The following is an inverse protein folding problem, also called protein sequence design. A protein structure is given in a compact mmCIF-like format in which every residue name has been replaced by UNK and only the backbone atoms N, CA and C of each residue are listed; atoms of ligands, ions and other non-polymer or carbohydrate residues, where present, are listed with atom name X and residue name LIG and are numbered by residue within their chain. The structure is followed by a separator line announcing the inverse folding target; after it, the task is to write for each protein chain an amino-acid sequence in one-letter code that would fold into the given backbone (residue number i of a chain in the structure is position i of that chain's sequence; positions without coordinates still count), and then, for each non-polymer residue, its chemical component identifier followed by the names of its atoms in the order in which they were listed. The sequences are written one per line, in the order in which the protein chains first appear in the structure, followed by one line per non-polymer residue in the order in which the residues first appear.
data_IF_299783546760
#
_entry.id   IF_299783546760
#
_cell.length_a   1.000
_cell.length_b   1.000
_cell.length_c   1.000
_cell.angle_alpha   90.00
_cell.angle_beta   90.00
_cell.angle_gamma   90.00
#
_symmetry.space_group_name_H-M   'P 1'
#
loop_
_entity.id
_entity.type
_entity.pdbx_description
1 polymer ?
#
# COMPACT_ATOMS: atom_id res chain seq x y z
N UNK A 1 28.68 19.57 -1.37
CA UNK A 1 27.71 18.12 -1.20
C UNK A 1 26.18 18.81 -0.18
N UNK A 2 25.16 19.18 -0.68
CA UNK A 2 24.45 19.47 -0.39
C UNK A 2 23.64 19.10 0.73
N UNK A 3 23.94 18.78 1.93
CA UNK A 3 23.42 18.56 2.85
C UNK A 3 21.78 18.25 3.39
N UNK A 4 21.25 17.47 2.88
CA UNK A 4 19.61 17.59 3.02
C UNK A 4 19.05 17.91 4.35
N UNK A 5 18.42 18.76 4.52
CA UNK A 5 18.24 18.53 6.35
C UNK A 5 17.48 17.18 6.60
N UNK A 6 17.86 16.46 7.97
CA UNK A 6 17.41 14.96 8.34
C UNK A 6 15.64 15.14 8.14
N UNK A 7 15.06 16.90 8.11
CA UNK A 7 13.52 16.62 8.69
C UNK A 7 13.35 16.86 6.59
N UNK A 8 14.12 17.26 5.74
CA UNK A 8 13.63 17.34 4.80
C UNK A 8 13.52 15.50 4.13
N UNK A 9 14.62 14.97 4.30
CA UNK A 9 14.70 13.90 4.30
C UNK A 9 13.99 12.71 4.63
N UNK A 10 13.06 13.14 5.79
CA UNK A 10 12.27 12.01 6.49
C UNK A 10 10.82 12.66 5.56
N UNK A 11 11.05 13.34 5.26
CA UNK A 11 9.61 13.96 4.58
C UNK A 11 9.22 13.56 2.95
N UNK A 12 10.36 13.54 2.92
CA UNK A 12 10.38 13.11 1.29
C UNK A 12 9.99 11.67 0.99
N UNK A 13 11.16 10.60 2.19
CA UNK A 13 10.74 9.65 2.40
C UNK A 13 9.38 9.13 2.81
N UNK A 14 8.56 9.59 3.69
CA UNK A 14 7.53 9.54 4.09
C UNK A 14 6.54 9.56 3.09
N UNK A 15 6.78 10.65 2.46
CA UNK A 15 5.64 11.08 1.17
C UNK A 15 5.51 10.04 0.36
N UNK A 16 7.24 9.40 -0.55
CA UNK A 16 6.81 8.69 -1.40
C UNK A 16 6.56 7.07 -0.89
N UNK A 17 7.20 6.55 0.51
CA UNK A 17 7.25 5.25 1.00
C UNK A 17 5.65 5.44 1.39
N UNK A 18 4.56 6.14 2.51
CA UNK A 18 3.54 6.40 2.64
C UNK A 18 2.50 6.42 1.65
N UNK A 19 2.70 7.28 0.87
CA UNK A 19 1.99 7.85 -0.24
C UNK A 19 1.83 7.15 -1.53
N UNK A 20 2.97 5.81 -1.82
CA UNK A 20 2.90 4.96 -2.72
C UNK A 20 1.82 3.84 -2.00
N UNK A 21 2.36 3.61 -0.79
CA UNK A 21 1.87 2.48 -0.21
C UNK A 21 0.21 2.52 0.22
N UNK A 22 -0.38 3.96 0.30
CA UNK A 22 -1.45 4.20 0.51
C UNK A 22 -2.27 4.08 -0.38
N UNK A 23 -1.93 4.65 -2.65
CA UNK A 23 -2.26 4.44 -2.95
C UNK A 23 -2.24 3.25 -3.61
N UNK A 24 -2.00 2.76 -3.37
CA UNK A 24 -1.31 1.05 -3.88
C UNK A 24 -2.56 -0.11 -3.10
N UNK A 25 -2.44 0.43 -1.91
CA UNK A 25 -4.02 0.27 -0.50
C UNK A 25 -5.09 0.16 -1.61
N UNK A 26 -5.72 1.30 -1.98
CA UNK A 26 -6.53 2.05 -2.87
C UNK A 26 -6.72 1.42 -3.98
N UNK A 27 -5.66 1.37 -4.31
CA UNK A 27 -6.27 0.34 -5.78
C UNK A 27 -6.34 -0.82 -6.06
N UNK A 28 -5.81 -1.91 -4.87
CA UNK A 28 -6.16 -3.31 -3.90
C UNK A 28 -7.57 -3.53 -4.18
N UNK A 29 -7.83 -2.27 -2.70
CA UNK A 29 -8.95 -2.43 -2.44
C UNK A 29 -10.13 -2.13 -3.64
N UNK A 30 -9.77 -1.26 -4.46
CA UNK A 30 -10.75 -0.53 -5.62
C UNK A 30 -11.25 -2.47 -6.57
N UNK A 31 -9.63 -2.94 -6.84
CA UNK A 31 -9.81 -4.28 -7.67
C UNK A 31 -10.51 -5.65 -6.77
N UNK A 32 -10.21 -5.43 -5.76
CA UNK A 32 -10.91 -7.03 -4.99
C UNK A 32 -12.39 -6.49 -4.68
N UNK A 33 -13.09 -5.38 -4.45
CA UNK A 33 -14.32 -4.72 -4.56
C UNK A 33 -15.21 -5.16 -5.96
N UNK A 34 -14.27 -4.76 -6.62
CA UNK A 34 -15.36 -5.04 -8.42
C UNK A 34 -14.89 -6.80 -8.94
N UNK A 35 -14.01 -7.54 -8.11
CA UNK A 35 -14.30 -9.05 -8.06
C UNK A 35 -15.14 -9.81 -7.75
N UNK A 36 -15.95 -8.74 -6.99
CA UNK A 36 -16.86 -9.75 -6.02
C UNK A 36 -18.42 -9.84 -6.97
N UNK A 37 -18.83 -9.15 -8.04
CA UNK A 37 -19.55 -9.31 -9.18
C UNK A 37 -18.68 -10.43 -10.27
N UNK A 38 -17.81 -11.09 -9.75
CA UNK A 38 -17.23 -12.03 -10.96
C UNK A 38 -17.55 -13.25 -10.61
N UNK A 39 -18.10 -14.34 -12.00
CA UNK A 39 -18.43 -15.57 -12.18
C UNK A 39 -17.09 -16.68 -11.01
N UNK A 40 -18.17 -16.94 -9.45
CA UNK A 40 -17.47 -17.06 -8.56
C UNK A 40 -16.73 -18.91 -8.83
N UNK A 41 -16.82 -19.26 -10.33
CA UNK A 41 -16.29 -20.66 -10.68
C UNK A 41 -15.07 -20.44 -11.73
N UNK A 42 -14.49 -19.86 -11.92
CA UNK A 42 -12.89 -19.22 -12.15
C UNK A 42 -11.89 -19.54 -11.46
N UNK A 43 -11.25 -20.50 -11.29
CA UNK A 43 -10.11 -20.19 -10.09
C UNK A 43 -9.29 -19.70 -10.61
N UNK A 44 -9.19 -18.81 -11.51
CA UNK A 44 -8.22 -17.76 -12.02
C UNK A 44 -8.87 -16.74 -10.96
N UNK A 45 -10.07 -16.37 -10.14
CA UNK A 45 -10.64 -15.45 -9.40
C UNK A 45 -9.76 -15.57 -8.09
N UNK A 46 -9.64 -16.49 -7.88
CA UNK A 46 -8.83 -17.04 -6.43
C UNK A 46 -7.73 -16.41 -6.34
N UNK A 47 -6.87 -16.62 -7.66
CA UNK A 47 -5.67 -16.42 -7.49
C UNK A 47 -5.35 -15.18 -7.22
N UNK A 48 -6.13 -14.19 -7.93
CA UNK A 48 -6.13 -12.50 -8.27
C UNK A 48 -6.91 -12.10 -6.96
N UNK A 49 -7.93 -12.98 -6.52
CA UNK A 49 -8.36 -12.22 -4.68
C UNK A 49 -6.79 -12.24 -4.36
N UNK A 50 -6.04 -13.74 -4.20
CA UNK A 50 -5.13 -13.82 -2.78
C UNK A 50 -4.09 -12.15 -3.51
N UNK A 51 -3.53 -12.08 -4.88
CA UNK A 51 -3.22 -11.04 -5.13
C UNK A 51 -3.37 -10.09 -4.40
N UNK A 52 -4.66 -9.74 -4.35
CA UNK A 52 -5.07 -8.02 -4.01
C UNK A 52 -4.75 -8.52 -2.69
N UNK A 53 -5.20 -9.21 -1.52
CA UNK A 53 -5.22 -9.38 -0.74
C UNK A 53 -3.83 -8.98 0.22
N UNK A 54 -2.53 -9.83 -0.60
CA UNK A 54 -1.23 -9.18 -0.49
C UNK A 54 -0.78 -8.16 -0.96
N UNK A 55 -1.33 -7.59 -1.68
CA UNK A 55 -1.16 -6.23 -1.77
C UNK A 55 -2.02 -5.14 -0.85
N UNK A 56 -2.92 -5.04 -0.46
CA UNK A 56 -3.18 -4.89 0.75
C UNK A 56 -2.57 -4.51 2.05
N UNK A 57 -2.18 -6.10 2.30
CA UNK A 57 -1.44 -6.22 3.29
C UNK A 57 -0.11 -5.70 3.55
N UNK A 58 0.60 -5.56 1.88
CA UNK A 58 1.61 -4.63 1.82
C UNK A 58 1.61 -3.19 2.38
N UNK A 59 0.41 -2.56 1.31
CA UNK A 59 0.27 -1.48 1.68
C UNK A 59 -0.28 -1.07 2.86
N UNK A 60 -0.94 -1.90 3.85
CA UNK A 60 -0.99 -1.48 5.57
C UNK A 60 0.39 -1.47 6.17
N UNK A 61 1.03 -2.55 6.16
CA UNK A 61 2.84 -2.43 6.45
C UNK A 61 3.35 -1.16 6.20
N UNK A 62 2.75 -0.51 5.00
CA UNK A 62 3.78 0.37 4.39
C UNK A 62 3.23 1.77 4.86
N UNK A 63 2.08 1.82 5.17
CA UNK A 63 1.60 2.96 6.45
C UNK A 63 2.12 2.95 7.82
N UNK A 64 1.96 1.85 8.25
CA UNK A 64 1.80 1.75 9.75
C UNK A 64 3.76 2.04 9.86
N UNK A 65 4.62 1.54 8.73
CA UNK A 65 5.66 1.50 8.86
C UNK A 65 6.03 2.86 8.56
N UNK A 66 5.63 3.51 7.42
CA UNK A 66 5.71 5.24 7.54
C UNK A 66 5.62 5.94 8.48
N UNK A 67 4.50 5.88 9.63
CA UNK A 67 3.62 6.16 10.74
C UNK A 67 4.67 5.92 11.68
N UNK A 68 5.32 4.62 11.93
CA UNK A 68 6.21 4.74 12.96
C UNK A 68 7.34 5.66 13.13
N UNK A 69 8.03 5.38 11.62
CA UNK A 69 9.16 6.04 10.92
C UNK A 69 9.03 7.64 11.15
N UNK A 70 7.67 8.30 11.39
CA UNK A 70 7.60 9.51 11.75
C UNK A 70 6.76 9.57 13.15
N UNK A 71 7.15 8.89 13.95
CA UNK A 71 6.89 8.75 15.22
C UNK A 71 5.91 9.06 16.15
N UNK A 72 4.84 8.25 15.06
CA UNK A 72 3.30 8.78 15.24
C UNK A 72 2.82 7.79 16.85
N UNK A 73 3.70 6.40 16.87
CA UNK A 73 3.32 5.75 17.86
C UNK A 73 4.57 4.69 17.63
#
# INVERSE_FOLDING_TARGET
MTELSATVFRALLSLVTGGVAAVWLVHDLVLITRLRGADRRDPRIADRRFGYVIGIVIGVIGIVGTLRFNGVF
#
